data_IF_353533682375
#
_entry.id   IF_353533682375
#
_cell.length_a   1.000
_cell.length_b   1.000
_cell.length_c   1.000
_cell.angle_alpha   90.00
_cell.angle_beta   90.00
_cell.angle_gamma   90.00
#
_symmetry.space_group_name_H-M   'P 1'
#
loop_
_entity.id
_entity.type
_entity.pdbx_description
1 polymer ?
#
# COMPACT_ATOMS: atom_id res chain seq x y z
N UNK A 1 12.59 -95.90 44.64
CA UNK A 1 11.98 -95.76 46.23
C UNK A 1 11.92 -94.26 45.75
N UNK A 2 10.57 -93.50 45.64
CA UNK A 2 10.40 -91.75 45.64
C UNK A 2 10.86 -91.06 45.08
N UNK A 3 10.84 -90.03 44.15
CA UNK A 3 9.21 -89.27 44.47
C UNK A 3 9.34 -87.72 45.01
N UNK A 4 9.64 -86.69 44.36
CA UNK A 4 8.73 -85.50 43.98
C UNK A 4 8.97 -84.65 43.26
N UNK A 5 8.20 -84.23 42.58
CA UNK A 5 6.99 -82.92 42.62
C UNK A 5 7.96 -81.89 42.00
N UNK A 6 7.21 -81.40 40.99
CA UNK A 6 7.68 -79.72 40.87
C UNK A 6 7.11 -78.77 40.74
N UNK A 7 7.60 -77.64 40.90
CA UNK A 7 7.76 -76.46 41.69
C UNK A 7 6.83 -75.44 39.93
N UNK A 8 6.14 -74.43 40.06
CA UNK A 8 5.87 -74.18 38.69
C UNK A 8 6.87 -72.72 38.48
N UNK A 9 6.54 -71.81 37.38
CA UNK A 9 7.06 -71.31 36.63
C UNK A 9 6.14 -69.65 37.20
N UNK A 10 7.38 -68.83 37.45
CA UNK A 10 6.79 -67.52 38.31
C UNK A 10 6.68 -66.69 37.18
N UNK A 11 5.59 -66.28 36.69
CA UNK A 11 5.05 -65.61 35.89
C UNK A 11 5.79 -64.15 36.18
N UNK A 12 7.14 -63.56 35.29
CA UNK A 12 7.88 -62.00 35.39
C UNK A 12 7.13 -61.49 34.17
N UNK A 13 6.49 -60.15 34.90
CA UNK A 13 6.00 -58.75 34.42
C UNK A 13 6.45 -57.57 35.33
N UNK A 14 7.91 -57.22 35.10
CA UNK A 14 8.43 -55.96 35.55
C UNK A 14 9.26 -55.38 34.21
N UNK A 15 8.52 -55.28 32.83
CA UNK A 15 9.61 -54.30 31.73
C UNK A 15 8.95 -52.92 31.06
N UNK A 16 7.25 -53.58 31.09
CA UNK A 16 6.52 -52.22 30.37
C UNK A 16 6.31 -51.01 30.99
N UNK A 17 6.14 -50.75 32.54
CA UNK A 17 5.97 -50.04 33.25
C UNK A 17 7.07 -48.71 33.32
N UNK A 18 8.35 -49.52 33.91
CA UNK A 18 9.59 -48.47 33.91
C UNK A 18 9.81 -47.68 32.60
N UNK A 19 9.53 -48.50 31.62
CA UNK A 19 9.77 -47.97 30.29
C UNK A 19 8.67 -46.96 29.97
N UNK A 20 7.39 -47.22 29.90
CA UNK A 20 6.23 -45.94 30.19
C UNK A 20 6.74 -44.61 31.18
N UNK A 21 7.05 -44.72 32.22
CA UNK A 21 7.38 -43.61 33.30
C UNK A 21 8.54 -43.04 33.33
N UNK A 22 9.68 -43.32 31.97
CA UNK A 22 11.20 -42.66 31.84
C UNK A 22 10.68 -42.64 30.73
N UNK A 23 10.00 -42.72 29.57
CA UNK A 23 9.26 -41.79 28.48
C UNK A 23 8.86 -40.81 28.72
N UNK A 24 7.71 -40.87 30.39
CA UNK A 24 7.25 -39.87 30.67
C UNK A 24 7.45 -38.82 30.70
N UNK A 25 8.63 -38.66 31.97
CA UNK A 25 9.56 -38.09 32.53
C UNK A 25 10.35 -37.62 31.75
N UNK A 26 11.12 -38.37 30.24
CA UNK A 26 11.99 -37.53 29.00
C UNK A 26 10.74 -36.63 28.18
N UNK A 27 9.58 -36.64 28.37
CA UNK A 27 9.03 -36.09 27.38
C UNK A 27 8.53 -34.87 28.16
N UNK A 28 7.98 -35.26 29.58
CA UNK A 28 7.78 -33.86 30.63
C UNK A 28 9.08 -32.95 30.71
N UNK A 29 10.47 -33.38 30.31
CA UNK A 29 11.49 -32.38 30.63
C UNK A 29 11.76 -31.93 29.09
N UNK A 30 11.51 -32.38 27.90
CA UNK A 30 12.10 -32.09 27.04
C UNK A 30 10.69 -30.51 26.31
N UNK A 31 9.27 -31.21 27.03
CA UNK A 31 8.88 -30.52 26.87
C UNK A 31 8.71 -28.88 27.64
N UNK A 32 9.13 -29.47 29.39
CA UNK A 32 9.09 -28.42 30.34
C UNK A 32 10.47 -27.36 29.86
N UNK A 33 11.78 -27.79 29.16
CA UNK A 33 12.64 -27.29 28.50
C UNK A 33 11.99 -26.30 27.27
N UNK A 34 11.78 -27.03 26.87
CA UNK A 34 11.27 -26.44 25.38
C UNK A 34 10.19 -25.30 25.38
N UNK A 35 9.20 -25.55 26.71
CA UNK A 35 8.31 -24.22 27.34
C UNK A 35 9.24 -23.22 27.94
N UNK A 36 10.43 -23.40 28.38
CA UNK A 36 10.94 -22.31 29.46
C UNK A 36 11.67 -21.81 28.11
N UNK A 37 12.38 -22.68 27.34
CA UNK A 37 13.18 -21.55 26.18
C UNK A 37 12.25 -21.23 25.58
N UNK A 38 11.20 -21.36 25.25
CA UNK A 38 10.09 -20.58 24.04
C UNK A 38 9.52 -19.29 24.98
N UNK A 39 9.66 -19.27 26.49
CA UNK A 39 9.30 -18.24 27.44
C UNK A 39 10.13 -17.47 27.02
N UNK A 40 11.30 -18.12 27.51
CA UNK A 40 12.60 -16.68 27.78
C UNK A 40 12.99 -16.34 26.30
N UNK A 41 12.70 -16.67 25.54
CA UNK A 41 12.69 -16.71 24.19
C UNK A 41 12.49 -15.24 23.73
N UNK A 42 10.75 -15.33 23.86
CA UNK A 42 9.71 -14.50 23.70
C UNK A 42 9.93 -13.55 24.57
N UNK A 43 10.36 -13.26 25.77
CA UNK A 43 10.42 -12.81 26.81
C UNK A 43 11.79 -11.67 26.39
N UNK A 44 12.51 -12.03 26.04
CA UNK A 44 13.53 -11.52 25.47
C UNK A 44 13.61 -10.92 24.04
N UNK A 45 12.85 -11.43 22.96
CA UNK A 45 12.44 -10.72 21.83
C UNK A 45 11.40 -9.53 22.09
N UNK A 46 10.43 -9.34 23.18
CA UNK A 46 9.91 -8.59 23.49
C UNK A 46 10.45 -7.34 24.29
N UNK A 47 11.02 -7.85 25.16
CA UNK A 47 12.36 -6.64 25.93
C UNK A 47 12.93 -6.46 24.65
N UNK A 48 13.89 -6.43 23.84
CA UNK A 48 14.26 -5.92 22.66
C UNK A 48 13.51 -4.83 21.76
N UNK A 49 12.90 -5.39 21.51
CA UNK A 49 11.57 -5.15 20.83
C UNK A 49 11.11 -3.60 20.91
N UNK A 50 10.78 -3.71 22.63
CA UNK A 50 10.58 -2.92 23.33
C UNK A 50 11.47 -1.62 23.91
N UNK A 51 12.88 -2.22 23.99
CA UNK A 51 13.84 -1.40 23.93
C UNK A 51 14.05 -0.99 23.04
N UNK A 52 14.29 -1.45 21.53
CA UNK A 52 13.88 -0.15 20.28
C UNK A 52 13.42 -0.11 19.97
N UNK A 53 12.05 -0.09 20.13
CA UNK A 53 10.65 0.51 19.87
C UNK A 53 10.90 2.31 20.66
N UNK A 54 11.01 1.66 22.16
CA UNK A 54 11.19 2.89 23.12
C UNK A 54 11.99 3.67 23.23
N UNK A 55 13.50 3.06 22.49
CA UNK A 55 14.62 4.29 21.84
C UNK A 55 14.02 5.34 20.76
N UNK A 56 13.61 4.07 19.93
CA UNK A 56 12.93 5.22 18.75
C UNK A 56 12.12 6.14 18.78
N UNK A 57 11.20 5.47 19.62
CA UNK A 57 9.87 6.50 20.10
C UNK A 57 10.18 7.63 20.70
N UNK A 58 11.19 7.85 21.79
CA UNK A 58 11.74 9.04 22.39
C UNK A 58 12.35 9.53 21.24
N UNK A 59 13.86 8.97 20.34
CA UNK A 59 14.25 9.94 19.41
C UNK A 59 13.50 10.37 18.62
N UNK A 60 12.17 9.93 17.97
CA UNK A 60 10.93 10.63 16.80
C UNK A 60 10.23 11.87 17.59
N UNK A 61 9.76 11.53 19.05
CA UNK A 61 9.55 12.66 20.21
C UNK A 61 10.33 13.48 20.25
N UNK A 62 11.44 13.29 20.07
CA UNK A 62 12.34 14.66 20.55
C UNK A 62 12.71 15.20 19.04
N UNK A 63 12.72 14.20 17.93
CA UNK A 63 12.88 14.88 16.56
C UNK A 63 11.98 16.19 16.62
N UNK A 64 10.30 15.48 16.84
CA UNK A 64 9.07 16.30 16.43
C UNK A 64 9.13 17.43 17.34
N UNK A 65 9.38 17.53 18.73
CA UNK A 65 9.70 18.45 19.66
C UNK A 65 10.47 19.90 19.26
N UNK A 66 11.49 18.89 18.73
CA UNK A 66 12.63 20.37 18.00
C UNK A 66 11.84 20.50 16.88
N UNK A 67 11.33 20.39 16.23
CA UNK A 67 10.64 20.93 14.74
C UNK A 67 9.27 22.02 15.39
N UNK A 68 8.20 20.96 16.60
CA UNK A 68 7.70 22.06 16.62
C UNK A 68 8.06 23.32 17.33
N UNK A 69 8.80 23.10 18.28
CA UNK A 69 9.44 24.54 18.84
C UNK A 69 9.98 25.68 17.92
N UNK A 70 10.51 25.33 16.12
CA UNK A 70 10.68 26.02 15.51
C UNK A 70 10.00 26.16 14.80
N UNK A 71 8.92 26.17 15.44
CA UNK A 71 7.44 26.59 14.71
C UNK A 71 6.51 27.12 15.67
N UNK A 72 6.66 27.24 16.50
CA UNK A 72 5.86 28.10 18.05
C UNK A 72 5.23 29.26 17.54
N UNK A 73 3.69 29.32 17.23
CA UNK A 73 2.85 29.82 17.00
C UNK A 73 2.56 29.97 15.40
N UNK A 74 3.07 29.36 14.88
CA UNK A 74 3.29 29.04 13.29
C UNK A 74 2.81 27.57 13.37
N UNK A 75 2.04 26.93 13.52
CA UNK A 75 1.67 25.33 13.56
C UNK A 75 0.71 25.32 12.38
N UNK A 76 0.37 26.69 11.89
CA UNK A 76 -0.41 26.69 10.34
C UNK A 76 0.53 26.35 9.28
N UNK A 77 1.90 27.11 9.47
CA UNK A 77 2.77 26.98 8.18
C UNK A 77 3.37 25.85 8.48
N UNK A 78 3.72 24.95 9.58
CA UNK A 78 3.79 23.85 10.04
C UNK A 78 3.47 22.62 9.30
N UNK A 79 1.84 22.98 9.12
CA UNK A 79 0.90 21.94 8.69
C UNK A 79 1.19 21.97 7.79
N UNK A 80 1.09 23.21 6.67
CA UNK A 80 0.56 23.40 5.62
C UNK A 80 2.28 22.58 4.60
N UNK A 81 3.27 22.69 5.21
CA UNK A 81 4.43 22.34 4.90
C UNK A 81 4.59 20.79 4.92
N UNK A 82 4.01 20.36 6.07
CA UNK A 82 4.25 19.11 6.12
C UNK A 82 3.16 18.02 5.07
N UNK A 83 1.54 18.74 5.48
CA UNK A 83 0.93 17.95 4.98
C UNK A 83 1.11 18.13 3.19
N UNK A 84 1.88 18.93 2.53
CA UNK A 84 2.16 19.33 1.11
C UNK A 84 3.54 19.10 0.52
N UNK A 85 4.74 19.36 0.93
CA UNK A 85 5.91 19.53 0.75
C UNK A 85 6.41 18.21 0.56
N UNK A 86 6.32 17.38 1.42
CA UNK A 86 6.91 15.98 1.96
C UNK A 86 6.09 14.90 0.88
N UNK A 87 4.86 15.15 0.90
CA UNK A 87 3.95 14.26 -0.38
C UNK A 87 4.25 14.90 -1.85
N UNK A 88 4.72 15.82 -2.14
CA UNK A 88 4.78 16.88 -3.47
C UNK A 88 6.48 16.68 -4.12
N UNK A 89 7.38 16.11 -2.83
CA UNK A 89 8.46 15.80 -3.47
C UNK A 89 8.71 13.93 -3.70
N UNK A 90 7.99 13.29 -2.62
CA UNK A 90 7.65 11.72 -3.13
C UNK A 90 7.12 11.21 -4.69
N UNK A 91 5.88 12.28 -4.43
CA UNK A 91 5.21 12.54 -6.12
C UNK A 91 6.51 12.83 -7.20
N UNK A 92 6.43 13.85 -7.59
CA UNK A 92 7.86 14.62 -8.40
C UNK A 92 8.99 13.60 -7.73
N UNK A 93 9.43 12.93 -7.60
CA UNK A 93 11.13 12.26 -7.13
C UNK A 93 10.39 10.93 -7.99
N UNK A 94 9.48 10.50 -7.37
CA UNK A 94 9.12 9.05 -8.24
C UNK A 94 8.45 9.26 -9.29
N UNK A 95 7.81 10.04 -9.52
CA UNK A 95 7.34 10.30 -11.30
C UNK A 95 8.45 10.43 -11.85
N UNK A 96 9.76 11.66 -11.38
CA UNK A 96 10.35 11.91 -12.33
C UNK A 96 11.44 10.97 -12.87
N UNK A 97 11.52 10.31 -12.02
CA UNK A 97 12.42 8.80 -12.05
C UNK A 97 12.03 7.26 -13.35
N UNK A 98 10.65 7.71 -13.39
CA UNK A 98 9.39 6.99 -14.06
C UNK A 98 9.82 7.79 -15.70
N UNK A 99 9.63 9.22 -15.89
CA UNK A 99 9.66 10.24 -16.62
C UNK A 99 10.63 10.01 -17.47
N UNK A 100 11.92 9.61 -16.93
CA UNK A 100 13.50 9.26 -17.53
C UNK A 100 13.28 8.22 -18.47
N UNK A 101 12.30 7.32 -17.90
CA UNK A 101 12.38 5.75 -19.06
C UNK A 101 11.21 6.22 -19.77
N UNK A 102 9.94 6.78 -19.62
CA UNK A 102 9.30 7.23 -20.65
C UNK A 102 9.42 8.33 -21.89
N UNK A 103 10.39 8.79 -21.17
CA UNK A 103 11.09 10.13 -22.51
C UNK A 103 12.05 9.27 -22.59
N UNK A 104 12.90 8.22 -22.88
CA UNK A 104 14.04 8.15 -23.22
C UNK A 104 14.47 6.50 -23.78
N UNK A 105 13.11 6.07 -23.06
CA UNK A 105 13.02 4.03 -23.10
C UNK A 105 14.01 3.80 -22.34
N UNK A 106 14.92 4.23 -21.50
CA UNK A 106 16.07 3.91 -20.99
C UNK A 106 16.06 4.04 -19.07
N UNK A 107 16.51 3.25 -18.15
CA UNK A 107 17.11 2.26 -18.55
C UNK A 107 16.67 1.17 -19.14
N UNK A 108 17.01 -0.19 -19.62
CA UNK A 108 16.48 -1.19 -20.16
C UNK A 108 15.82 -2.04 -18.78
N UNK A 109 17.12 -2.06 -17.74
CA UNK A 109 16.04 -2.80 -16.95
C UNK A 109 15.03 -2.35 -15.79
N UNK A 110 14.54 -0.96 -16.34
CA UNK A 110 12.99 -0.84 -16.15
C UNK A 110 11.70 -1.02 -17.49
N UNK A 111 12.65 -0.35 -18.52
CA UNK A 111 11.65 -0.38 -19.92
C UNK A 111 11.49 -1.82 -19.97
N UNK A 112 11.78 -2.93 -19.72
CA UNK A 112 11.44 -4.56 -19.96
C UNK A 112 9.94 -4.75 -19.30
N UNK A 113 9.56 -4.22 -18.12
CA UNK A 113 8.96 -4.02 -17.02
C UNK A 113 7.24 -3.09 -17.64
N UNK A 114 7.53 -2.77 -18.60
CA UNK A 114 6.24 -2.01 -19.59
C UNK A 114 5.42 -3.11 -19.96
N UNK A 115 3.57 -2.55 -19.84
CA UNK A 115 2.87 -3.42 -19.89
C UNK A 115 1.99 -3.36 -21.30
N UNK A 116 2.22 -1.99 -21.59
CA UNK A 116 1.80 -1.39 -23.04
C UNK A 116 2.32 -1.40 -24.02
N UNK A 117 3.04 -2.36 -24.16
CA UNK A 117 4.38 -2.22 -25.61
C UNK A 117 4.27 -1.48 -26.68
N UNK A 118 4.68 -0.30 -27.45
CA UNK A 118 4.68 0.58 -28.36
C UNK A 118 3.55 1.76 -28.07
N UNK A 119 2.68 1.83 -26.73
CA UNK A 119 2.27 2.77 -26.45
C UNK A 119 3.32 3.98 -25.66
N UNK A 120 2.78 5.39 -26.37
CA UNK A 120 3.76 6.59 -25.29
C UNK A 120 5.01 5.88 -25.24
N UNK A 121 5.77 5.11 -26.04
CA UNK A 121 6.98 5.11 -26.23
C UNK A 121 7.62 5.52 -27.75
N UNK A 122 8.41 6.45 -27.57
CA UNK A 122 8.68 7.67 -26.15
C UNK A 122 7.14 9.32 -25.96
N UNK A 123 7.27 9.25 -24.95
CA UNK A 123 5.86 9.83 -25.18
C UNK A 123 5.83 11.03 -25.86
N UNK A 124 4.88 11.61 -26.35
CA UNK A 124 4.78 12.80 -26.97
C UNK A 124 4.74 13.98 -26.08
N UNK A 125 6.14 14.63 -26.34
CA UNK A 125 6.54 16.04 -25.42
C UNK A 125 5.51 16.82 -25.11
N UNK A 126 4.34 17.32 -26.58
CA UNK A 126 3.51 18.28 -26.54
C UNK A 126 2.56 17.86 -26.07
N UNK A 127 1.90 16.22 -25.45
CA UNK A 127 1.14 15.89 -24.56
C UNK A 127 1.43 15.81 -23.07
N UNK A 128 2.23 15.67 -22.67
CA UNK A 128 3.22 15.23 -21.84
C UNK A 128 3.54 16.55 -21.00
N UNK A 129 4.01 17.82 -21.49
CA UNK A 129 3.59 19.09 -21.08
C UNK A 129 2.40 19.64 -20.51
N UNK A 130 1.52 19.63 -21.94
CA UNK A 130 0.23 19.76 -21.55
C UNK A 130 -0.79 18.85 -20.07
N UNK A 131 -0.14 17.77 -19.77
CA UNK A 131 -0.23 17.16 -18.35
C UNK A 131 0.45 17.50 -16.99
N UNK A 132 1.56 18.00 -17.55
CA UNK A 132 2.54 18.60 -16.33
C UNK A 132 1.99 19.80 -15.97
N UNK A 133 1.39 20.58 -16.89
CA UNK A 133 0.65 21.93 -16.44
C UNK A 133 -0.81 21.39 -15.81
N UNK A 134 -0.98 21.07 -16.41
CA UNK A 134 -2.98 20.13 -15.45
C UNK A 134 -2.56 19.37 -14.15
N UNK A 135 -1.50 18.84 -14.12
CA UNK A 135 -0.71 18.15 -12.47
C UNK A 135 -0.21 19.20 -11.51
N UNK A 136 0.42 20.42 -12.48
CA UNK A 136 0.79 21.34 -11.26
C UNK A 136 -0.16 22.38 -11.09
N UNK A 137 -1.23 22.65 -12.03
CA UNK A 137 -2.34 23.24 -11.72
C UNK A 137 -3.66 22.72 -10.45
N UNK A 138 -3.51 21.56 -10.57
CA UNK A 138 -4.30 20.63 -9.88
C UNK A 138 -3.37 20.90 -8.23
N UNK A 139 -2.32 20.71 -8.09
CA UNK A 139 -1.56 20.52 -7.09
C UNK A 139 -1.44 21.68 -6.13
N UNK A 140 -1.17 22.73 -6.64
CA UNK A 140 -0.69 24.10 -6.41
C UNK A 140 -1.98 25.06 -6.18
N UNK A 141 -3.36 24.85 -7.37
CA UNK A 141 -4.01 25.89 -7.60
C UNK A 141 -5.88 25.02 -6.54
N UNK A 142 -5.22 23.98 -6.87
CA UNK A 142 -6.50 23.29 -6.28
C UNK A 142 -6.31 22.80 -4.83
N UNK A 143 -5.21 21.83 -4.80
CA UNK A 143 -5.04 21.05 -3.97
C UNK A 143 -4.59 21.87 -2.18
N UNK A 144 -3.29 23.07 -3.06
CA UNK A 144 -2.91 23.51 -1.84
C UNK A 144 -3.66 24.44 -0.98
N UNK A 145 -5.04 25.55 -1.46
CA UNK A 145 -5.98 26.17 -1.32
C UNK A 145 -7.09 25.40 -0.48
N UNK A 146 -7.33 24.11 -0.73
CA UNK A 146 -8.36 23.14 -0.16
C UNK A 146 -7.63 22.62 1.19
N UNK A 147 -6.26 22.60 1.42
CA UNK A 147 -5.40 22.09 2.37
C UNK A 147 -5.79 23.00 3.03
N UNK A 148 -5.16 24.33 2.69
CA UNK A 148 -5.47 25.68 3.73
C UNK A 148 -6.61 25.85 4.19
N UNK A 149 -7.60 25.63 3.76
CA UNK A 149 -8.86 25.42 4.55
C UNK A 149 -9.15 24.49 5.37
N UNK A 150 -8.69 23.25 4.94
CA UNK A 150 -8.95 21.86 5.61
C UNK A 150 -8.51 21.86 7.27
N UNK A 151 -6.77 22.66 7.59
CA UNK A 151 -6.43 22.75 8.63
C UNK A 151 -7.41 23.36 9.79
N UNK A 152 -8.45 23.99 9.65
CA UNK A 152 -9.73 24.54 10.80
C UNK A 152 -10.41 23.57 11.12
N UNK A 153 -10.61 23.17 10.55
CA UNK A 153 -11.64 21.66 10.43
C UNK A 153 -10.93 21.28 11.04
N UNK A 154 -9.90 20.68 10.74
CA UNK A 154 -8.97 18.98 11.28
C UNK A 154 -8.41 19.43 12.92
N UNK A 155 -8.49 20.81 13.19
CA UNK A 155 -8.28 21.68 14.75
C UNK A 155 -9.32 21.62 15.45
N UNK A 156 -10.79 21.89 15.10
CA UNK A 156 -11.98 21.12 15.62
C UNK A 156 -12.12 19.96 16.03
N UNK A 157 -11.47 18.89 14.95
CA UNK A 157 -12.18 17.62 15.67
C UNK A 157 -10.58 17.03 16.50
N UNK A 158 -9.31 17.30 16.03
CA UNK A 158 -7.97 17.26 17.24
C UNK A 158 -7.22 18.15 16.95
N UNK A 159 -5.85 18.15 17.21
CA UNK A 159 -5.00 18.64 16.83
C UNK A 159 -3.90 18.39 16.23
N UNK A 160 -3.44 18.81 15.15
CA UNK A 160 -2.89 18.41 13.80
C UNK A 160 -1.52 18.25 14.47
N UNK A 161 -0.94 19.36 14.97
CA UNK A 161 0.32 19.83 15.69
C UNK A 161 0.44 19.26 16.97
N UNK A 162 -0.41 18.85 17.97
CA UNK A 162 0.11 18.47 19.20
C UNK A 162 1.34 17.96 19.34
N UNK A 163 1.76 17.99 20.75
CA UNK A 163 3.04 17.31 21.27
C UNK A 163 3.44 15.89 21.14
N UNK A 164 2.38 15.16 21.36
CA UNK A 164 2.82 14.20 21.34
C UNK A 164 2.44 13.19 20.30
N UNK A 165 3.74 12.34 19.96
CA UNK A 165 3.02 11.87 18.47
C UNK A 165 2.28 10.29 18.75
N UNK A 166 1.58 9.98 17.11
CA UNK A 166 0.92 8.87 17.85
C UNK A 166 1.72 7.91 18.24
N UNK A 167 1.19 6.73 18.84
CA UNK A 167 2.04 5.25 19.02
C UNK A 167 1.57 4.39 17.65
N UNK A 168 2.92 3.82 18.01
CA UNK A 168 3.50 2.97 16.50
C UNK A 168 1.90 2.29 16.11
N UNK A 169 1.41 1.93 17.34
CA UNK A 169 0.11 0.62 16.88
C UNK A 169 -1.37 1.74 16.31
N UNK A 170 -1.50 3.21 17.17
CA UNK A 170 -2.32 3.70 16.37
C UNK A 170 -2.22 4.25 15.28
N UNK A 171 -1.10 4.60 14.94
CA UNK A 171 -0.35 4.94 13.77
C UNK A 171 -1.09 3.57 12.44
N UNK A 172 -0.62 2.52 12.77
CA UNK A 172 -1.45 1.40 11.88
C UNK A 172 -2.80 1.16 11.69
N UNK A 173 -3.40 1.67 12.99
CA UNK A 173 -5.01 1.43 12.84
C UNK A 173 -5.55 2.83 11.87
N UNK A 174 -4.85 3.93 12.53
CA UNK A 174 -4.54 4.91 11.30
C UNK A 174 -4.56 4.94 9.78
N UNK A 175 -3.82 3.84 9.63
CA UNK A 175 -3.29 3.94 8.11
C UNK A 175 -4.29 2.80 7.73
N UNK A 176 -4.90 1.67 8.69
CA UNK A 176 -6.00 0.96 8.07
C UNK A 176 -7.28 1.38 7.56
N UNK A 177 -7.56 2.43 8.66
CA UNK A 177 -9.19 3.33 8.34
C UNK A 177 -8.73 4.10 7.28
N UNK A 178 -7.44 5.26 6.99
CA UNK A 178 -7.55 5.29 5.68
C UNK A 178 -7.73 5.00 4.81
N UNK A 179 -6.87 3.34 4.74
CA UNK A 179 -7.14 3.07 3.55
C UNK A 179 -8.67 1.87 3.14
N UNK A 180 -9.23 2.02 4.15
CA UNK A 180 -11.03 1.33 3.99
C UNK A 180 -11.46 2.59 3.93
N UNK A 181 -11.60 3.69 3.68
CA UNK A 181 -12.56 5.02 3.69
C UNK A 181 -11.83 5.85 2.53
N UNK A 182 -10.58 5.85 1.68
CA UNK A 182 -9.64 6.03 0.28
C UNK A 182 -11.20 4.39 -0.72
N UNK A 183 -10.84 3.35 -0.22
CA UNK A 183 -11.16 2.56 -0.76
C UNK A 183 -12.97 2.27 -1.48
N UNK A 184 -13.64 2.80 -0.08
CA UNK A 184 -15.04 3.43 -0.17
C UNK A 184 -15.38 4.84 -0.99
N UNK A 185 -14.53 6.21 -0.56
CA UNK A 185 -15.04 7.04 -1.25
C UNK A 185 -14.48 6.94 -2.56
N UNK A 186 -13.00 6.48 -2.99
CA UNK A 186 -12.67 6.57 -4.32
C UNK A 186 -13.85 5.44 -5.37
N UNK A 187 -14.03 4.73 -5.02
CA UNK A 187 -14.63 3.23 -6.22
C UNK A 187 -16.12 4.17 -5.97
N UNK A 188 -16.71 4.66 -5.19
CA UNK A 188 -18.01 5.33 -5.54
C UNK A 188 -18.15 6.69 -6.12
N UNK A 189 -17.45 7.31 -5.93
CA UNK A 189 -16.75 8.43 -6.57
C UNK A 189 -16.43 8.59 -8.11
N UNK A 190 -15.44 7.59 -8.33
CA UNK A 190 -14.99 7.00 -9.67
C UNK A 190 -15.98 6.28 -10.40
N UNK A 191 -16.51 5.65 -10.07
CA UNK A 191 -17.91 4.80 -10.47
C UNK A 191 -19.01 5.69 -10.93
N UNK A 192 -18.90 6.39 -10.33
CA UNK A 192 -20.35 7.67 -10.96
C UNK A 192 -19.38 8.87 -12.03
N UNK A 193 -18.80 9.19 -11.68
CA UNK A 193 -17.62 9.87 -13.03
C UNK A 193 -18.04 8.97 -14.23
N UNK A 194 -17.62 7.85 -14.48
CA UNK A 194 -18.11 6.75 -15.61
C UNK A 194 -19.63 6.90 -15.74
N UNK A 195 -20.48 7.50 -15.55
CA UNK A 195 -21.86 7.48 -15.85
C UNK A 195 -21.89 8.85 -16.99
N UNK A 196 -22.92 8.16 -18.66
CA UNK A 196 -22.23 9.05 -19.26
C UNK A 196 -21.71 10.52 -19.80
N UNK A 197 -22.78 10.91 -18.80
CA UNK A 197 -22.57 12.53 -18.77
C UNK A 197 -21.40 13.14 -17.97
N UNK A 198 -21.49 12.42 -16.77
CA UNK A 198 -20.01 12.76 -16.15
C UNK A 198 -18.79 12.71 -17.25
N UNK A 199 -18.60 11.53 -17.79
CA UNK A 199 -17.26 10.91 -17.75
C UNK A 199 -17.29 11.72 -19.47
N UNK A 200 -18.00 12.41 -19.94
CA UNK A 200 -18.10 12.95 -21.27
C UNK A 200 -17.03 14.66 -20.87
N UNK A 201 -17.68 15.08 -19.78
CA UNK A 201 -17.46 16.14 -19.37
C UNK A 201 -16.46 16.30 -18.30
N UNK A 202 -16.07 15.47 -17.45
CA UNK A 202 -15.07 15.63 -16.78
C UNK A 202 -14.13 14.83 -16.84
N UNK A 203 -14.44 13.21 -16.58
CA UNK A 203 -13.68 12.13 -16.65
C UNK A 203 -12.92 11.45 -17.86
N UNK A 204 -13.31 11.87 -18.73
CA UNK A 204 -12.90 11.74 -19.90
C UNK A 204 -11.04 12.20 -19.96
N UNK A 205 -11.06 13.64 -19.31
CA UNK A 205 -9.81 14.14 -19.62
C UNK A 205 -8.78 12.96 -18.99
N UNK A 206 -9.00 12.60 -17.99
CA UNK A 206 -8.10 11.50 -17.25
C UNK A 206 -7.80 10.92 -18.29
N UNK A 207 -8.66 9.84 -18.86
CA UNK A 207 -9.03 8.86 -19.82
C UNK A 207 -7.95 9.09 -20.85
N UNK A 208 -7.66 10.34 -21.66
CA UNK A 208 -6.90 10.90 -22.68
C UNK A 208 -5.53 9.83 -23.04
N UNK A 209 -4.80 9.24 -21.49
CA UNK A 209 -4.08 8.63 -21.62
C UNK A 209 -4.70 6.58 -21.36
N UNK A 210 -4.73 6.32 -22.41
CA UNK A 210 -4.92 4.87 -22.21
C UNK A 210 -3.94 4.07 -21.86
N UNK A 211 -2.79 4.45 -22.16
CA UNK A 211 -1.79 3.89 -21.58
C UNK A 211 -1.09 4.78 -20.77
N UNK A 212 -1.71 4.69 -19.13
CA UNK A 212 -0.83 5.87 -18.75
C UNK A 212 0.32 5.66 -18.05
N UNK A 213 1.02 6.84 -17.96
CA UNK A 213 2.47 6.95 -17.48
C UNK A 213 2.27 7.79 -15.78
N UNK A 214 3.13 7.30 -14.67
CA UNK A 214 3.10 8.01 -13.40
C UNK A 214 2.87 9.24 -13.30
N UNK A 215 2.81 10.17 -13.80
CA UNK A 215 2.87 11.97 -13.75
C UNK A 215 1.47 11.76 -13.70
N UNK A 216 0.83 11.10 -14.51
CA UNK A 216 -0.75 11.23 -15.24
C UNK A 216 -1.75 10.74 -13.81
N UNK A 217 -1.00 9.95 -12.84
CA UNK A 217 -2.20 9.91 -11.97
C UNK A 217 -2.87 11.00 -11.43
N UNK A 218 -2.35 11.81 -11.57
CA UNK A 218 -2.58 13.56 -11.45
C UNK A 218 -3.11 14.61 -12.77
N UNK A 219 -3.22 13.73 -13.47
CA UNK A 219 -4.11 14.47 -14.73
C UNK A 219 -5.40 14.09 -14.85
N UNK A 220 -6.32 15.28 -13.99
CA UNK A 220 -7.66 15.28 -13.92
C UNK A 220 -8.21 16.26 -14.27
N UNK A 221 -9.47 16.35 -14.31
CA UNK A 221 -10.04 17.43 -14.68
C UNK A 221 -10.66 17.98 -12.83
N UNK A 222 -10.38 19.34 -12.72
CA UNK A 222 -10.54 19.86 -11.22
C UNK A 222 -11.84 19.65 -10.54
N UNK A 223 -12.62 18.89 -11.00
CA UNK A 223 -14.02 18.33 -9.83
C UNK A 223 -13.86 17.02 -10.01
N UNK A 224 -13.23 16.04 -10.75
CA UNK A 224 -12.78 14.70 -10.12
C UNK A 224 -11.12 14.74 -9.25
N UNK A 225 -10.44 16.12 -9.61
CA UNK A 225 -9.64 16.07 -8.85
C UNK A 225 -9.76 16.07 -7.12
N UNK A 226 -10.34 16.72 -7.03
CA UNK A 226 -11.64 17.25 -5.70
C UNK A 226 -12.07 16.02 -5.03
N UNK A 227 -13.09 15.63 -5.86
CA UNK A 227 -14.45 13.87 -5.74
C UNK A 227 -13.55 13.04 -5.42
N UNK A 228 -12.24 12.96 -6.53
CA UNK A 228 -12.00 11.29 -6.52
C UNK A 228 -10.62 11.21 -6.02
N UNK A 229 -9.66 12.01 -6.40
CA UNK A 229 -8.05 12.34 -5.43
C UNK A 229 -8.16 12.31 -4.41
N UNK A 230 -8.90 13.75 -3.78
CA UNK A 230 -8.41 14.56 -2.52
C UNK A 230 -9.77 14.35 -1.04
N UNK A 231 -10.49 14.56 -1.61
CA UNK A 231 -11.55 13.20 -0.35
C UNK A 231 -11.48 12.01 -0.34
N UNK A 232 -11.26 11.01 -0.83
CA UNK A 232 -10.88 9.82 -0.43
C UNK A 232 -9.51 9.36 0.54
N UNK A 233 -8.74 10.61 0.25
CA UNK A 233 -7.29 10.45 0.71
C UNK A 233 -7.56 11.68 2.25
N UNK A 234 -8.43 12.71 2.02
CA UNK A 234 -8.05 13.63 3.40
C UNK A 234 -9.17 12.98 4.36
N UNK A 235 -10.62 12.42 4.20
CA UNK A 235 -11.78 12.22 5.13
C UNK A 235 -11.33 11.41 6.52
N UNK A 236 -10.29 10.20 5.56
CA UNK A 236 -9.62 9.43 7.16
C UNK A 236 -8.93 10.15 7.71
N UNK A 237 -7.99 10.96 7.79
CA UNK A 237 -7.37 11.58 8.54
C UNK A 237 -8.37 12.86 9.39
N UNK A 238 -9.03 13.31 8.41
CA UNK A 238 -10.45 14.24 9.15
C UNK A 238 -11.17 13.33 9.86
N UNK A 239 -11.74 12.16 10.25
CA UNK A 239 -12.58 11.36 10.73
C UNK A 239 -11.84 11.13 12.40
N UNK A 240 -10.48 10.73 12.16
CA UNK A 240 -9.61 10.13 12.92
C UNK A 240 -8.91 11.44 13.35
N UNK A 241 -8.99 12.50 13.31
CA UNK A 241 -8.15 13.90 14.28
C UNK A 241 -6.67 13.61 14.13
N UNK A 242 -6.19 13.32 13.01
CA UNK A 242 -5.07 12.59 12.73
C UNK A 242 -3.62 13.21 13.25
N UNK A 243 -2.72 13.22 13.77
CA UNK A 243 -1.33 13.88 13.80
C UNK A 243 -1.12 14.01 12.59
N UNK A 244 -0.17 15.68 11.74
CA UNK A 244 0.72 15.66 11.08
C UNK A 244 1.35 14.74 10.41
N UNK A 245 2.31 13.63 11.14
CA UNK A 245 2.99 12.93 10.83
C UNK A 245 2.11 11.66 10.40
N UNK A 246 1.35 11.46 10.60
CA UNK A 246 0.10 10.19 10.12
C UNK A 246 0.01 11.26 9.00
N UNK A 247 -0.39 12.04 8.82
CA UNK A 247 -1.27 12.81 7.88
C UNK A 247 -0.02 12.89 6.51
N UNK A 248 0.83 13.57 6.58
CA UNK A 248 1.96 13.45 5.73
C UNK A 248 2.80 11.82 5.71
N UNK A 249 2.45 11.12 5.72
CA UNK A 249 2.78 9.35 5.70
C UNK A 249 1.79 9.10 4.97
N UNK A 250 0.68 9.02 5.28
CA UNK A 250 -0.60 8.74 4.09
C UNK A 250 -0.50 9.89 2.84
N UNK A 251 -0.60 10.68 2.87
CA UNK A 251 -0.41 11.56 1.28
C UNK A 251 0.55 10.89 0.92
N UNK A 252 1.65 10.65 1.09
CA UNK A 252 3.02 10.27 0.71
C UNK A 252 2.80 8.97 0.05
N UNK A 253 2.58 8.24 1.02
CA UNK A 253 2.21 6.82 0.76
C UNK A 253 0.90 6.92 0.00
N UNK A 254 -0.19 7.27 -0.20
CA UNK A 254 -0.94 7.45 -1.42
C UNK A 254 -1.00 8.03 -3.17
N UNK A 255 0.10 8.71 -2.60
CA UNK A 255 0.46 9.03 -4.19
C UNK A 255 1.78 8.41 -4.59
N UNK A 256 2.37 7.75 -3.94
CA UNK A 256 3.43 6.98 -4.34
C UNK A 256 2.16 5.30 -4.67
N UNK A 257 1.14 4.97 -3.77
CA UNK A 257 0.84 3.80 -4.39
C UNK A 257 -0.36 4.30 -5.91
N UNK A 258 -0.87 5.47 -6.37
CA UNK A 258 -1.49 5.82 -7.32
C UNK A 258 -0.64 6.45 -8.38
N UNK A 259 1.07 6.63 -7.89
CA UNK A 259 1.76 6.68 -9.57
C UNK A 259 2.19 4.97 -9.35
N UNK A 260 2.34 4.27 -8.84
CA UNK A 260 2.44 2.81 -9.36
C UNK A 260 1.43 2.27 -9.95
N UNK A 261 0.41 2.08 -9.56
CA UNK A 261 -1.06 1.95 -10.92
C UNK A 261 -1.15 2.53 -11.82
N UNK A 262 -0.44 3.23 -11.98
CA UNK A 262 -0.29 4.35 -13.36
C UNK A 262 0.75 4.44 -14.22
N UNK A 263 2.00 4.08 -13.38
CA UNK A 263 3.33 4.24 -14.34
C UNK A 263 3.39 3.15 -15.59
N UNK A 264 2.00 2.25 -15.84
CA UNK A 264 2.63 1.20 -16.89
C UNK A 264 3.54 0.13 -17.01
N UNK A 265 4.26 0.11 -16.23
CA UNK A 265 5.73 -0.82 -15.63
C UNK A 265 5.22 -1.95 -14.22
N UNK A 266 5.22 -2.83 -14.85
CA UNK A 266 5.24 -4.00 -13.33
C UNK A 266 6.60 -4.38 -13.03
N UNK A 267 6.78 -3.55 -11.85
CA UNK A 267 8.33 -3.19 -11.39
C UNK A 267 8.24 -4.42 -10.24
N UNK A 268 9.55 -5.07 -9.58
CA UNK A 268 9.52 -5.95 -8.59
C UNK A 268 9.41 -5.18 -7.16
N UNK A 269 8.72 -6.37 -7.03
CA UNK A 269 8.53 -5.81 -5.17
C UNK A 269 7.58 -4.72 -4.50
N UNK A 270 6.75 -4.02 -5.72
CA UNK A 270 6.12 -2.56 -5.88
C UNK A 270 4.42 -3.86 -6.15
N UNK A 271 3.21 -3.03 -5.88
CA UNK A 271 1.80 -3.68 -5.98
C UNK A 271 1.64 -3.57 -7.79
N UNK A 272 0.82 -4.51 -8.36
CA UNK A 272 0.65 -4.35 -9.60
C UNK A 272 -0.13 -3.55 -10.49
N UNK A 273 -0.04 -3.04 -11.43
CA UNK A 273 -0.50 -1.39 -12.13
C UNK A 273 -1.41 -2.12 -13.01
N UNK A 274 -1.51 -3.66 -13.02
CA UNK A 274 -2.41 -4.15 -14.28
C UNK A 274 -3.74 -4.10 -14.33
N UNK A 275 -4.71 -3.97 -13.00
CA UNK A 275 -5.85 -3.69 -12.61
C UNK A 275 -6.53 -1.99 -13.11
N UNK A 276 -5.41 -0.99 -12.60
CA UNK A 276 -5.42 -0.01 -13.15
C UNK A 276 -5.40 0.42 -14.47
N UNK A 277 -4.41 -0.10 -14.94
CA UNK A 277 -3.87 -0.38 -16.69
C UNK A 277 -4.81 -0.99 -17.29
N UNK A 278 -5.91 -1.92 -16.96
CA UNK A 278 -6.53 -2.64 -17.25
C UNK A 278 -7.90 -1.57 -17.96
N UNK A 279 -8.54 -0.86 -16.62
CA UNK A 279 -9.75 0.47 -16.30
C UNK A 279 -9.13 1.30 -17.40
N UNK A 280 -7.92 1.52 -17.60
CA UNK A 280 -7.36 3.10 -18.85
C UNK A 280 -7.70 2.52 -20.27
N UNK A 281 -7.49 1.31 -20.51
CA UNK A 281 -7.85 0.53 -21.75
C UNK A 281 -9.56 -0.21 -21.83
N UNK A 282 -10.41 -0.32 -21.06
CA UNK A 282 -11.62 -0.92 -20.98
C UNK A 282 -12.56 0.33 -20.56
N UNK A 283 -12.07 0.98 -19.79
CA UNK A 283 -12.98 2.44 -19.08
C UNK A 283 -14.36 1.96 -18.52
N UNK A 284 -15.05 0.12 -18.74
CA UNK A 284 -16.10 -0.07 -17.55
C UNK A 284 -15.89 -1.04 -16.39
N UNK A 285 -14.17 -1.24 -16.20
CA UNK A 285 -14.46 -1.91 -14.90
C UNK A 285 -13.10 -1.68 -14.55
N UNK A 286 -12.57 -2.73 -13.19
CA UNK A 286 -11.67 -2.04 -12.27
C UNK A 286 -11.76 -0.55 -11.40
N UNK A 287 -12.72 -0.10 -10.74
CA UNK A 287 -13.26 1.28 -10.52
C UNK A 287 -11.92 1.37 -9.16
N UNK A 288 -11.91 0.24 -8.04
CA UNK A 288 -11.16 0.68 -7.04
C UNK A 288 -9.73 0.63 -6.57
N UNK A 289 -9.53 0.96 -5.37
CA UNK A 289 -7.69 1.06 -5.48
C UNK A 289 -7.48 -0.78 -4.67
N UNK A 290 -8.41 -1.15 -4.07
CA UNK A 290 -7.78 -2.13 -3.77
C UNK A 290 -8.63 -3.52 -4.56
N UNK A 291 -9.66 -3.52 -5.02
CA UNK A 291 -10.57 -4.16 -5.99
C UNK A 291 -11.59 -4.79 -4.99
N UNK A 292 -11.52 -4.92 -3.82
CA UNK A 292 -12.81 -5.39 -2.84
C UNK A 292 -13.93 -4.86 -3.22
N UNK A 293 -14.28 -3.58 -3.63
CA UNK A 293 -15.24 -3.30 -3.72
C UNK A 293 -15.97 -3.46 -4.98
N UNK A 294 -14.59 -3.52 -6.17
CA UNK A 294 -15.00 -4.01 -7.46
C UNK A 294 -15.59 -5.34 -7.56
N UNK A 295 -14.86 -6.84 -6.66
CA UNK A 295 -15.54 -8.10 -6.22
C UNK A 295 -16.85 -8.17 -6.22
N UNK A 296 -17.30 -7.08 -5.13
CA UNK A 296 -18.45 -7.13 -4.17
C UNK A 296 -19.44 -6.80 -5.41
N UNK A 297 -19.06 -5.70 -6.25
CA UNK A 297 -20.17 -5.31 -6.99
C UNK A 297 -19.79 -5.80 -8.53
N UNK A 298 -19.15 -6.91 -8.72
CA UNK A 298 -19.25 -7.83 -9.84
C UNK A 298 -18.31 -6.75 -11.02
N UNK A 299 -17.36 -5.48 -10.81
CA UNK A 299 -17.15 -4.55 -11.74
C UNK A 299 -16.12 -5.36 -11.97
N UNK A 300 -14.87 -6.12 -11.48
CA UNK A 300 -13.78 -6.86 -12.17
C UNK A 300 -14.24 -8.23 -12.49
N UNK A 301 -15.23 -8.95 -13.17
CA UNK A 301 -15.74 -9.94 -13.84
C UNK A 301 -14.89 -10.69 -14.66
N UNK A 302 -15.15 -8.92 -16.20
CA UNK A 302 -14.14 -9.16 -17.18
C UNK A 302 -12.73 -9.40 -17.00
N UNK A 303 -12.21 -8.77 -16.00
CA UNK A 303 -10.75 -8.49 -16.27
C UNK A 303 -10.37 -9.82 -15.13
N UNK A 304 -10.57 -10.25 -14.40
CA UNK A 304 -10.54 -11.70 -14.23
C UNK A 304 -10.14 -12.75 -15.12
N UNK A 305 -11.29 -12.83 -16.22
CA UNK A 305 -10.81 -13.25 -17.33
C UNK A 305 -10.21 -13.36 -18.38
N UNK A 306 -8.91 -12.30 -17.95
CA UNK A 306 -7.77 -11.71 -19.00
C UNK A 306 -6.32 -12.21 -18.61
N UNK A 307 -5.55 -12.33 -19.60
CA UNK A 307 -3.85 -12.08 -19.37
C UNK A 307 -3.79 -11.34 -18.11
N UNK A 308 -4.12 -9.98 -17.69
CA UNK A 308 -4.05 -9.35 -16.99
C UNK A 308 -4.46 -9.40 -15.65
N UNK A 309 -5.60 -10.18 -15.73
CA UNK A 309 -5.86 -10.35 -14.09
C UNK A 309 -4.79 -12.04 -13.75
N UNK A 310 -4.17 -12.73 -14.32
CA UNK A 310 -3.15 -13.86 -14.20
C UNK A 310 -1.73 -13.07 -13.84
N UNK A 311 -1.76 -11.85 -14.51
CA UNK A 311 -0.59 -10.89 -14.31
C UNK A 311 -0.50 -10.27 -13.38
N UNK A 312 -1.65 -10.01 -12.88
CA UNK A 312 -1.84 -8.79 -11.41
C UNK A 312 -1.93 -9.93 -9.54
N UNK A 313 -0.66 -9.13 -9.58
CA UNK A 313 0.40 -10.00 -8.28
C UNK A 313 1.79 -9.37 -8.11
N UNK A 314 1.78 -9.56 -6.80
CA UNK A 314 3.24 -8.87 -6.83
C UNK A 314 4.26 -9.52 -7.50
N UNK A 315 5.30 -9.07 -8.28
CA UNK A 315 6.44 -9.63 -8.66
C UNK A 315 7.54 -10.20 -7.29
N UNK A 316 7.78 -11.04 -7.26
CA UNK A 316 8.76 -11.02 -6.27
C UNK A 316 10.12 -11.76 -6.81
N UNK A 317 10.51 -11.57 -8.22
CA UNK A 317 11.96 -11.58 -9.03
C UNK A 317 11.89 -10.65 -9.91
N UNK A 318 13.06 -10.73 -10.38
CA UNK A 318 13.75 -10.14 -11.46
C UNK A 318 13.03 -10.17 -12.83
N UNK A 319 12.14 -11.56 -13.35
CA UNK A 319 11.88 -11.81 -14.60
C UNK A 319 10.05 -10.84 -14.39
N UNK A 320 10.17 -10.19 -15.86
CA UNK A 320 8.93 -9.66 -16.22
C UNK A 320 7.72 -10.69 -15.80
N UNK A 321 6.18 -10.44 -16.29
CA UNK A 321 5.24 -11.52 -15.73
C UNK A 321 5.04 -10.70 -17.04
N UNK A 322 5.28 -10.70 -18.22
CA UNK A 322 4.98 -10.75 -19.77
C UNK A 322 6.05 -11.82 -20.04
N UNK A 323 6.93 -12.05 -19.81
CA UNK A 323 7.84 -13.29 -19.62
C UNK A 323 7.32 -14.97 -19.05
N UNK A 324 7.16 -14.20 -17.67
CA UNK A 324 6.87 -15.57 -17.11
C UNK A 324 5.69 -16.20 -16.96
N UNK A 325 4.44 -15.14 -17.82
CA UNK A 325 3.19 -14.99 -17.86
C UNK A 325 2.89 -14.92 -19.91
N UNK A 326 3.34 -15.76 -20.63
CA UNK A 326 3.51 -15.28 -21.88
C UNK A 326 2.40 -15.12 -22.74
N UNK A 327 1.86 -14.13 -23.41
CA UNK A 327 0.67 -14.03 -24.40
C UNK A 327 0.43 -15.37 -25.37
N UNK A 328 -0.45 -16.11 -25.63
CA UNK A 328 -0.70 -16.72 -26.42
C UNK A 328 0.03 -17.05 -28.05
N UNK A 329 0.41 -17.72 -28.19
CA UNK A 329 0.77 -17.24 -29.63
C UNK A 329 -0.23 -16.77 -30.85
N UNK A 330 0.33 -15.45 -31.30
CA UNK A 330 -0.53 -15.03 -32.51
C UNK A 330 -0.73 -16.14 -33.57
N UNK A 331 -1.73 -16.32 -33.78
CA UNK A 331 -2.38 -17.37 -34.93
C UNK A 331 -1.83 -16.38 -35.83
N UNK A 332 -0.76 -17.25 -36.93
CA UNK A 332 -0.52 -16.61 -38.18
C UNK A 332 -1.53 -17.19 -38.86
N UNK A 333 -1.88 -16.24 -39.47
CA UNK A 333 -3.30 -16.03 -40.60
C UNK A 333 -2.51 -15.51 -41.78
#
# INVERSE_FOLDING_TARGET
>A
MKGEAGRPLHNEKPKQEGHVWGSMRRTAFILGSGLLLLVAFWNSVTWHLQRFWGASGYFWQAQWERLLSTFEGKEWTLFILGATQVPVFFFWSFSGLLLVVDTTGKPNFISRYRIQVGKNDPVDPVKLRKAIQTVLFNQFVISLPLLVFLYPILKLWGDPCRQELPTFHWFLLELAIFTLIEEVLFYYSHRLLHHPTLYKKIHKKHHEWTAPIGVISLYAHPVEHVASNMLPAMVGPIIMGSHLSSITVWFSLAFIITIISHCGYHLPFLPSPEFHDYHHLKFNQCYGVLGVLDHLHGTDTVFKQTKAYERHTILLGFTPLSESIPDPPKKME
#
